data_IF_342910690859
#
_entry.id   IF_342910690859
#
_cell.length_a   1.000
_cell.length_b   1.000
_cell.length_c   1.000
_cell.angle_alpha   90.00
_cell.angle_beta   90.00
_cell.angle_gamma   90.00
#
_symmetry.space_group_name_H-M   'P 1'
#
loop_
_entity.id
_entity.type
_entity.pdbx_description
1 polymer ?
#
# COMPACT_ATOMS: atom_id res chain seq x y z
N UNK A 1 22.92 22.81 8.42
CA UNK A 1 21.78 23.75 8.31
C UNK A 1 20.60 23.15 8.27
N UNK A 2 19.16 23.36 8.54
CA UNK A 2 18.08 22.52 8.81
C UNK A 2 17.70 22.60 7.42
N UNK A 3 16.63 21.51 6.74
CA UNK A 3 16.80 21.00 5.72
C UNK A 3 15.09 20.68 5.86
N UNK A 4 14.05 20.69 4.82
CA UNK A 4 12.44 20.19 4.73
C UNK A 4 12.97 18.76 4.71
N UNK A 5 11.53 17.73 5.16
CA UNK A 5 11.81 16.75 5.15
C UNK A 5 10.65 16.31 4.00
N UNK A 6 10.71 15.88 2.89
CA UNK A 6 9.91 15.53 1.91
C UNK A 6 9.37 13.95 2.04
N UNK A 7 7.92 13.53 2.02
CA UNK A 7 7.56 12.49 2.28
C UNK A 7 6.83 11.86 0.71
N UNK A 8 7.30 11.24 0.10
CA UNK A 8 6.60 10.95 -1.24
C UNK A 8 5.58 9.87 -1.11
N UNK A 9 4.37 9.68 -1.10
CA UNK A 9 3.31 8.45 -0.72
C UNK A 9 2.25 8.09 -2.00
N UNK A 10 2.33 6.75 -2.11
CA UNK A 10 1.08 6.25 -2.43
C UNK A 10 -0.21 6.32 -2.05
N UNK A 11 0.09 6.02 -0.46
CA UNK A 11 -0.55 5.69 0.48
C UNK A 11 -1.20 6.63 1.60
N UNK A 12 -2.71 6.61 1.94
CA UNK A 12 -2.95 7.46 2.83
C UNK A 12 -2.20 8.07 4.06
N UNK A 13 -1.44 9.34 4.23
CA UNK A 13 -0.60 9.46 4.82
C UNK A 13 -1.08 9.49 6.69
N UNK A 14 -0.93 7.99 7.21
CA UNK A 14 -1.41 7.83 8.65
C UNK A 14 0.15 8.11 9.78
N UNK A 15 -1.27 8.70 10.74
CA UNK A 15 -0.46 9.53 11.79
C UNK A 15 0.73 8.45 12.37
N UNK A 16 0.43 7.67 12.69
CA UNK A 16 1.75 6.47 13.36
C UNK A 16 2.91 6.06 12.54
N UNK A 17 2.58 5.83 11.65
CA UNK A 17 3.35 5.44 10.21
C UNK A 17 4.44 7.06 10.13
N UNK A 18 4.32 7.95 9.90
CA UNK A 18 4.49 9.12 9.55
C UNK A 18 5.39 9.21 10.49
N UNK A 19 4.81 9.45 12.02
CA UNK A 19 6.13 9.47 12.99
C UNK A 19 7.07 8.24 13.12
N UNK A 20 6.55 7.37 12.83
CA UNK A 20 7.60 5.90 12.86
C UNK A 20 8.63 6.32 11.98
N UNK A 21 8.76 6.77 11.23
CA UNK A 21 9.46 7.23 9.24
C UNK A 21 10.72 8.53 10.39
N UNK A 22 9.50 9.71 11.10
CA UNK A 22 10.62 10.82 11.34
C UNK A 22 11.26 10.10 13.05
N UNK A 23 10.77 9.25 13.50
CA UNK A 23 11.80 9.19 14.25
C UNK A 23 12.98 8.24 14.31
N UNK A 24 12.72 7.46 13.08
CA UNK A 24 14.03 6.78 12.47
C UNK A 24 14.80 7.50 12.08
N UNK A 25 14.28 8.79 10.65
CA UNK A 25 15.21 10.13 10.82
C UNK A 25 16.08 10.23 11.88
N UNK A 26 15.18 10.59 12.92
CA UNK A 26 16.21 11.42 14.06
C UNK A 26 17.32 10.43 14.48
N UNK A 27 16.89 9.17 14.68
CA UNK A 27 17.74 8.27 15.37
C UNK A 27 18.99 8.29 14.28
N UNK A 28 18.77 8.46 13.01
CA UNK A 28 20.05 8.37 12.03
C UNK A 28 20.83 9.45 12.21
N UNK A 29 20.60 10.66 12.35
CA UNK A 29 21.04 11.64 12.17
C UNK A 29 21.19 12.26 14.11
N UNK A 30 20.98 11.63 14.90
CA UNK A 30 21.46 11.89 16.09
C UNK A 30 20.53 12.72 16.51
N UNK A 31 19.22 13.05 16.27
CA UNK A 31 19.18 14.37 16.82
C UNK A 31 17.59 13.47 17.50
N UNK A 32 17.11 14.69 18.83
CA UNK A 32 16.06 14.84 19.60
C UNK A 32 14.65 15.22 18.90
N UNK A 33 13.51 14.72 19.03
CA UNK A 33 12.50 15.53 18.40
C UNK A 33 11.41 15.58 20.11
N UNK A 34 10.69 16.57 19.92
CA UNK A 34 9.30 17.08 20.30
C UNK A 34 8.17 17.10 19.77
N UNK A 35 6.96 16.35 20.25
CA UNK A 35 5.69 16.93 20.16
C UNK A 35 5.49 15.84 19.24
N UNK A 36 3.73 16.17 19.31
CA UNK A 36 2.73 15.21 18.14
C UNK A 36 2.32 16.17 17.42
N UNK A 37 2.18 15.02 16.36
CA UNK A 37 1.92 15.15 14.45
C UNK A 37 0.46 15.66 14.43
N UNK A 38 -0.14 17.04 13.46
CA UNK A 38 -1.12 16.72 12.36
C UNK A 38 -0.56 16.61 11.32
N UNK A 39 -1.37 16.53 10.34
CA UNK A 39 -1.34 16.65 8.85
C UNK A 39 -2.30 17.28 8.62
N UNK A 40 -1.97 18.62 7.88
CA UNK A 40 -2.73 19.52 7.54
C UNK A 40 -2.67 19.44 5.73
N UNK A 41 -3.27 19.99 4.69
CA UNK A 41 -3.52 20.23 3.81
C UNK A 41 -2.76 21.51 3.45
N UNK A 42 -1.99 21.80 2.37
CA UNK A 42 -2.25 22.77 1.93
C UNK A 42 -2.56 23.65 1.19
N UNK A 43 -3.11 25.15 1.16
CA UNK A 43 -4.32 26.01 0.74
C UNK A 43 -3.48 26.59 -0.01
N UNK A 44 -3.89 27.28 -1.08
CA UNK A 44 -3.26 28.38 -1.84
C UNK A 44 -4.06 29.48 -1.15
N UNK A 45 -3.75 30.66 -1.17
CA UNK A 45 -4.45 32.34 -0.95
C UNK A 45 -6.09 32.02 -1.49
N UNK A 46 -6.36 31.21 -2.92
CA UNK A 46 -7.75 31.40 -3.57
C UNK A 46 -8.23 30.14 -3.29
N UNK A 47 -7.94 29.42 -1.78
CA UNK A 47 -8.41 27.94 -0.94
C UNK A 47 -8.86 27.02 -2.03
N UNK A 48 -7.36 26.72 -3.16
CA UNK A 48 -7.58 25.78 -3.90
C UNK A 48 -6.27 24.33 -2.82
N UNK A 49 -6.45 23.39 -3.02
CA UNK A 49 -5.46 22.07 -2.11
C UNK A 49 -4.74 22.26 -3.23
N UNK A 50 -3.36 22.50 -2.99
CA UNK A 50 -2.21 22.48 -3.44
C UNK A 50 -1.69 20.65 -3.73
N UNK A 51 -2.48 20.02 -3.42
CA UNK A 51 -2.03 18.28 -4.05
C UNK A 51 -1.01 17.95 -2.39
N UNK A 52 -0.69 18.95 -1.07
CA UNK A 52 0.51 18.49 -0.38
C UNK A 52 -0.19 18.49 1.11
N UNK A 53 0.45 17.95 1.69
CA UNK A 53 0.30 18.13 2.82
C UNK A 53 1.28 18.90 3.69
N UNK A 54 1.22 19.53 5.22
CA UNK A 54 2.25 19.89 5.96
C UNK A 54 2.26 19.09 7.46
N UNK A 55 2.95 18.50 7.43
CA UNK A 55 3.22 18.01 8.77
C UNK A 55 3.92 18.91 9.75
N UNK A 56 2.89 19.47 11.03
CA UNK A 56 3.17 20.06 12.14
C UNK A 56 3.00 19.84 13.24
N UNK A 57 3.74 20.45 14.45
CA UNK A 57 3.66 19.76 15.96
C UNK A 57 4.59 18.62 16.32
N UNK A 58 5.96 18.49 15.09
CA UNK A 58 7.15 17.83 15.23
C UNK A 58 8.41 18.59 14.83
N UNK A 59 9.13 18.78 16.12
CA UNK A 59 10.08 19.86 15.71
C UNK A 59 11.09 18.77 16.58
N UNK A 60 12.30 19.27 15.32
CA UNK A 60 13.77 18.83 15.68
C UNK A 60 14.91 19.80 14.83
N UNK A 61 15.83 19.57 15.53
CA UNK A 61 17.24 20.86 15.18
C UNK A 61 17.33 20.90 13.96
N UNK A 62 17.54 20.00 12.87
CA UNK A 62 17.87 19.55 11.85
C UNK A 62 16.42 19.91 10.27
N UNK A 63 15.79 19.79 11.28
CA UNK A 63 14.15 19.66 10.02
C UNK A 63 13.49 20.74 10.52
N UNK A 64 13.68 21.43 9.24
CA UNK A 64 12.98 23.21 8.88
C UNK A 64 11.28 23.10 8.93
N UNK A 65 11.06 22.10 7.68
CA UNK A 65 9.23 21.72 7.58
C UNK A 65 9.53 20.58 6.89
N UNK A 66 8.12 19.67 7.43
CA UNK A 66 8.28 18.50 6.58
C UNK A 66 6.40 18.49 6.02
N UNK A 67 7.04 18.05 4.41
CA UNK A 67 5.68 17.87 3.79
C UNK A 67 5.80 16.19 3.10
N UNK A 68 4.12 16.47 2.77
CA UNK A 68 3.93 15.01 2.13
C UNK A 68 3.42 15.44 0.95
N UNK A 69 3.88 14.51 -0.39
CA UNK A 69 3.42 14.57 -1.58
C UNK A 69 2.79 13.57 -2.00
N UNK A 70 1.55 13.21 -2.35
CA UNK A 70 0.98 12.00 -2.88
C UNK A 70 1.59 11.95 -4.33
N UNK A 71 2.23 10.86 -4.38
CA UNK A 71 2.62 10.10 -5.56
C UNK A 71 1.46 9.59 -6.43
N UNK A 72 2.28 8.87 -7.59
CA UNK A 72 2.01 7.57 -8.39
C UNK A 72 3.46 7.05 -8.82
N UNK A 73 3.52 5.58 -8.88
CA UNK A 73 4.35 4.91 -9.80
C UNK A 73 4.06 5.09 -11.32
N UNK A 74 4.70 5.14 -11.84
CA UNK A 74 4.19 4.00 -13.76
C UNK A 74 4.61 3.13 -13.76
N UNK A 75 4.93 2.12 -12.82
CA UNK A 75 4.68 0.82 -11.94
C UNK A 75 4.87 0.47 -10.43
N UNK A 76 5.49 -0.83 -10.23
CA UNK A 76 5.42 -0.79 -8.48
C UNK A 76 6.24 0.47 -8.23
N UNK A 77 5.66 0.56 -7.30
CA UNK A 77 6.12 2.10 -5.95
C UNK A 77 6.14 1.35 -4.44
N UNK A 78 7.32 1.82 -4.17
CA UNK A 78 7.57 1.58 -2.61
C UNK A 78 6.30 2.53 -2.10
N UNK A 79 5.96 2.00 -0.70
CA UNK A 79 4.90 2.85 0.09
C UNK A 79 5.12 4.35 0.33
N UNK A 80 6.62 4.50 0.72
CA UNK A 80 7.23 5.73 1.29
C UNK A 80 8.27 5.66 0.38
N UNK A 81 9.08 7.34 -0.15
CA UNK A 81 10.00 7.68 -0.05
C UNK A 81 10.03 8.65 1.02
N UNK A 82 11.51 9.31 1.50
CA UNK A 82 11.93 9.92 2.02
C UNK A 82 13.21 10.81 1.30
N UNK A 83 13.23 12.12 1.12
CA UNK A 83 14.00 12.82 1.22
C UNK A 83 14.42 14.06 2.10
N UNK A 84 15.46 14.65 2.28
CA UNK A 84 16.13 15.57 3.03
C UNK A 84 16.62 17.01 2.21
N UNK A 85 15.85 17.49 1.59
CA UNK A 85 16.48 18.81 1.16
C UNK A 85 15.31 19.91 0.93
N UNK A 86 15.96 21.20 0.26
CA UNK A 86 14.91 22.42 0.63
C UNK A 86 13.74 22.23 -0.18
N UNK A 87 14.39 22.03 -1.80
CA UNK A 87 13.32 21.98 -2.87
C UNK A 87 12.22 20.65 -2.82
N UNK A 88 10.77 20.99 -3.38
CA UNK A 88 10.19 19.69 -3.49
C UNK A 88 11.23 18.83 -4.33
N UNK A 89 11.12 17.82 -4.40
CA UNK A 89 11.39 16.46 -4.80
C UNK A 89 10.83 16.26 -6.83
N UNK A 90 12.02 16.03 -7.43
CA UNK A 90 12.26 15.63 -9.16
C UNK A 90 12.48 13.99 -8.99
N UNK A 91 12.32 13.27 -10.33
CA UNK A 91 12.30 12.17 -10.63
C UNK A 91 13.92 12.05 -10.32
N UNK A 92 14.71 13.54 -10.00
CA UNK A 92 16.14 12.92 -10.78
C UNK A 92 16.86 13.14 -9.76
N UNK A 93 16.49 13.21 -8.43
CA UNK A 93 16.89 13.24 -7.18
C UNK A 93 17.11 12.24 -6.41
N UNK A 94 17.22 11.78 -5.36
CA UNK A 94 17.71 10.30 -4.87
C UNK A 94 17.40 10.77 -3.33
N UNK A 95 15.97 9.53 -2.97
CA UNK A 95 15.80 9.55 -1.92
C UNK A 95 16.63 9.35 -0.64
N UNK A 96 16.80 9.47 0.51
CA UNK A 96 17.11 8.82 1.26
C UNK A 96 16.61 7.72 2.46
N UNK A 97 15.62 7.22 2.20
CA UNK A 97 14.89 6.16 2.47
C UNK A 97 14.10 5.32 1.39
N UNK A 98 13.74 4.52 1.04
CA UNK A 98 12.83 3.75 0.78
C UNK A 98 11.84 3.03 1.90
N UNK A 99 11.10 2.76 1.54
CA UNK A 99 9.69 2.49 2.67
C UNK A 99 8.81 1.55 2.29
N UNK A 100 8.36 0.58 2.97
CA UNK A 100 7.12 -0.63 2.34
C UNK A 100 6.41 -0.69 3.98
N UNK A 101 5.69 -0.42 3.46
CA UNK A 101 4.29 -0.64 5.06
C UNK A 101 3.67 -1.87 5.28
N UNK A 102 3.54 -2.40 6.06
CA UNK A 102 2.66 -3.26 5.71
C UNK A 102 2.07 -3.68 7.51
N UNK A 103 0.79 -4.14 7.64
CA UNK A 103 0.06 -4.13 8.88
C UNK A 103 -0.01 -5.93 9.09
N UNK A 104 0.37 -6.35 7.79
CA UNK A 104 0.11 -8.03 7.89
C UNK A 104 1.07 -9.04 8.63
N UNK A 105 0.61 -9.85 9.55
CA UNK A 105 1.35 -10.79 10.00
C UNK A 105 1.12 -12.24 9.39
N UNK A 106 2.22 -13.03 10.10
CA UNK A 106 2.38 -14.50 9.92
C UNK A 106 1.22 -15.20 10.05
N UNK A 107 -0.22 -14.46 10.18
CA UNK A 107 -1.56 -15.44 10.86
C UNK A 107 -2.45 -15.08 9.59
N UNK A 108 -2.76 -13.85 8.80
CA UNK A 108 -3.65 -13.50 7.78
C UNK A 108 -2.99 -13.82 6.04
N UNK A 109 -1.88 -13.84 6.18
CA UNK A 109 -1.49 -13.85 4.60
C UNK A 109 0.18 -14.19 4.57
N UNK A 110 0.78 -15.67 4.94
CA UNK A 110 1.62 -16.22 4.50
C UNK A 110 2.67 -15.82 3.61
N UNK A 111 1.79 -15.95 2.15
CA UNK A 111 2.59 -15.50 1.10
C UNK A 111 2.49 -14.18 0.60
N UNK A 112 0.79 -13.59 0.35
CA UNK A 112 0.95 -12.22 -0.13
C UNK A 112 1.87 -11.02 1.47
N UNK A 113 1.81 -11.59 2.07
CA UNK A 113 2.39 -10.12 3.46
C UNK A 113 3.97 -10.55 2.84
N UNK A 114 4.41 -10.95 2.50
CA UNK A 114 6.19 -11.26 3.05
C UNK A 114 6.16 -10.99 1.03
N UNK A 115 6.08 -11.69 0.04
CA UNK A 115 6.84 -12.00 -1.09
C UNK A 115 6.09 -10.93 -1.80
N UNK A 116 4.88 -10.44 -2.00
CA UNK A 116 4.50 -9.80 -3.07
C UNK A 116 4.79 -8.37 -2.51
N UNK A 117 5.40 -7.62 -1.34
CA UNK A 117 5.87 -6.65 -1.27
C UNK A 117 7.64 -6.53 -1.14
N UNK A 118 8.30 -8.00 -1.26
CA UNK A 118 9.62 -7.89 -1.18
C UNK A 118 10.08 -7.47 -2.84
N UNK A 119 9.22 -7.55 -3.89
CA UNK A 119 9.64 -7.52 -5.14
C UNK A 119 9.48 -6.01 -5.38
N UNK A 120 9.09 -5.03 -4.73
CA UNK A 120 8.99 -3.47 -4.80
C UNK A 120 10.81 -2.89 -4.43
N UNK A 121 11.12 -3.68 -3.55
CA UNK A 121 12.43 -3.21 -2.92
C UNK A 121 13.55 -3.77 -4.07
N UNK A 122 13.70 -4.68 -4.61
CA UNK A 122 14.09 -5.26 -6.10
C UNK A 122 13.84 -4.32 -7.05
N UNK A 123 12.60 -3.97 -7.44
CA UNK A 123 12.01 -2.85 -8.35
C UNK A 123 12.79 -1.83 -8.67
N UNK A 124 13.16 -1.23 -7.18
CA UNK A 124 13.22 0.31 -6.64
C UNK A 124 14.65 0.06 -7.00
N UNK A 125 15.61 -1.00 -7.01
CA UNK A 125 17.03 -0.78 -7.32
C UNK A 125 17.54 -0.54 -8.97
N UNK A 126 16.25 -0.57 -9.34
CA UNK A 126 16.72 -0.12 -10.97
C UNK A 126 16.96 1.41 -11.20
N UNK A 127 16.23 2.12 -10.49
CA UNK A 127 16.24 3.69 -9.98
C UNK A 127 16.90 4.26 -9.45
N UNK A 128 16.72 3.51 -7.91
CA UNK A 128 18.01 4.05 -6.48
C UNK A 128 18.51 3.38 -6.19
N UNK A 129 19.98 2.95 -6.61
CA UNK A 129 20.64 1.65 -6.59
C UNK A 129 20.97 2.27 -4.82
N UNK A 130 21.39 1.26 -4.02
CA UNK A 130 22.58 1.51 -2.79
C UNK A 130 21.36 2.48 -2.17
N UNK A 131 20.37 2.99 -1.96
CA UNK A 131 19.45 3.20 -1.20
C UNK A 131 19.06 2.51 -0.15
N UNK A 132 19.07 2.90 1.38
CA UNK A 132 18.38 2.22 2.51
C UNK A 132 17.17 2.24 2.85
N UNK A 133 16.88 0.33 2.49
CA UNK A 133 15.27 0.25 2.51
C UNK A 133 14.80 -0.27 3.94
N UNK A 134 13.34 0.10 4.02
CA UNK A 134 13.00 -0.22 4.96
C UNK A 134 11.98 -1.10 5.27
N UNK A 135 11.79 -2.11 5.70
CA UNK A 135 10.27 -2.49 5.65
C UNK A 135 9.76 -2.53 6.94
N UNK A 136 8.25 -1.35 7.22
CA UNK A 136 7.73 -0.82 8.17
C UNK A 136 6.57 -1.78 8.74
N UNK A 137 6.69 -2.53 9.96
CA UNK A 137 5.30 -3.16 10.32
C UNK A 137 4.68 -2.20 11.13
N UNK A 138 3.10 -1.18 10.65
CA UNK A 138 2.15 -1.14 11.38
C UNK A 138 1.05 -2.10 11.69
N UNK A 139 1.59 -2.62 12.66
CA UNK A 139 0.75 -3.21 13.02
C UNK A 139 -0.42 -3.11 14.07
N UNK A 140 -1.73 -3.40 14.33
CA UNK A 140 -2.93 -3.20 15.15
C UNK A 140 -3.62 -5.01 15.61
N UNK A 141 -2.50 -5.49 15.22
CA UNK A 141 -3.00 -6.99 15.75
C UNK A 141 -1.45 -7.84 16.59
N UNK A 142 -1.54 -8.20 17.34
CA UNK A 142 -0.89 -8.85 18.58
C UNK A 142 0.18 -10.04 17.52
N UNK A 143 1.53 -9.97 17.74
CA UNK A 143 2.67 -10.75 16.62
C UNK A 143 2.33 -11.91 17.17
N UNK A 144 2.66 -12.95 16.17
CA UNK A 144 2.48 -14.57 16.65
C UNK A 144 4.22 -14.93 16.91
N UNK A 145 3.77 -15.79 18.30
CA UNK A 145 5.19 -15.93 18.90
C UNK A 145 5.86 -16.91 18.01
N UNK A 146 5.37 -17.85 16.91
CA UNK A 146 6.35 -18.85 16.48
C UNK A 146 5.94 -18.48 14.76
N UNK A 147 6.74 -17.66 14.15
CA UNK A 147 7.14 -17.80 12.84
C UNK A 147 6.82 -19.09 11.90
N UNK A 148 6.53 -19.10 10.73
CA UNK A 148 6.70 -19.58 9.98
C UNK A 148 7.85 -19.91 8.55
N UNK A 149 7.96 -21.47 8.49
CA UNK A 149 9.10 -21.53 7.88
C UNK A 149 9.36 -20.34 6.28
N UNK A 150 7.66 -20.27 5.80
CA UNK A 150 7.75 -18.60 4.92
C UNK A 150 7.69 -17.88 5.01
N UNK A 151 7.48 -17.25 6.54
CA UNK A 151 8.08 -16.05 6.94
C UNK A 151 9.18 -15.87 7.43
N UNK A 152 10.19 -17.04 8.22
CA UNK A 152 11.64 -16.86 8.40
C UNK A 152 12.33 -16.91 6.70
N UNK A 153 11.98 -17.40 5.68
CA UNK A 153 12.30 -17.14 4.49
C UNK A 153 12.42 -16.08 3.70
N UNK A 154 10.97 -15.56 3.89
CA UNK A 154 11.04 -14.25 3.10
C UNK A 154 11.72 -12.78 3.94
N UNK A 155 12.29 -12.74 5.11
CA UNK A 155 12.70 -12.15 6.39
C UNK A 155 13.78 -12.31 6.15
N UNK A 156 14.45 -13.63 6.17
CA UNK A 156 15.99 -13.22 5.74
C UNK A 156 16.31 -12.79 4.37
N UNK A 157 15.94 -13.28 3.72
CA UNK A 157 15.81 -12.71 1.98
C UNK A 157 15.46 -11.41 2.21
N UNK A 158 15.03 -10.64 2.79
CA UNK A 158 14.75 -9.12 3.00
C UNK A 158 16.07 -8.74 3.50
N UNK A 159 16.61 -8.88 4.69
CA UNK A 159 17.77 -9.10 5.61
C UNK A 159 19.12 -8.93 4.68
N UNK A 160 18.62 -10.25 4.10
CA UNK A 160 20.29 -10.39 2.98
C UNK A 160 20.47 -9.39 1.85
N UNK A 161 19.44 -8.85 1.45
CA UNK A 161 19.11 -7.62 0.43
C UNK A 161 19.30 -6.28 1.23
N UNK A 162 19.86 -5.59 2.26
CA UNK A 162 20.38 -5.16 3.76
C UNK A 162 18.73 -4.45 3.70
N UNK A 163 17.84 -4.89 3.70
CA UNK A 163 16.28 -4.21 4.51
C UNK A 163 16.25 -4.05 5.56
N UNK A 164 16.19 -2.74 6.13
CA UNK A 164 16.25 -2.89 7.42
C UNK A 164 14.58 -2.78 7.61
N UNK A 165 14.19 -3.45 8.90
CA UNK A 165 13.14 -4.18 9.47
C UNK A 165 12.93 -3.10 10.85
N UNK A 166 11.72 -2.08 10.97
CA UNK A 166 11.24 -1.48 12.34
C UNK A 166 9.69 -1.84 12.06
N UNK A 167 9.39 -1.74 13.78
CA UNK A 167 7.88 -2.30 14.40
C UNK A 167 7.37 -3.43 14.01
N UNK A 168 8.69 -4.73 14.09
CA UNK A 168 8.05 -6.13 14.74
C UNK A 168 9.58 -6.40 15.81
N UNK A 169 9.66 -7.25 16.67
CA UNK A 169 10.35 -7.72 17.43
C UNK A 169 11.22 -9.56 16.49
N UNK A 170 12.37 -9.39 15.98
CA UNK A 170 13.23 -10.50 15.52
C UNK A 170 13.77 -11.07 16.56
N UNK A 171 13.54 -12.17 16.63
CA UNK A 171 14.81 -13.07 17.23
C UNK A 171 16.01 -12.89 16.44
N UNK A 172 17.05 -12.72 16.37
CA UNK A 172 18.55 -12.78 15.49
C UNK A 172 19.01 -14.13 15.32
N UNK A 173 18.98 -14.89 16.23
CA UNK A 173 19.41 -16.09 16.07
C UNK A 173 18.54 -16.85 14.22
N UNK A 174 17.25 -16.80 14.44
CA UNK A 174 16.14 -17.19 13.20
C UNK A 174 16.88 -15.63 12.53
N UNK A 175 16.05 -14.89 12.38
CA UNK A 175 16.22 -14.04 11.44
C UNK A 175 17.59 -13.38 11.12
N UNK A 176 18.47 -13.97 10.33
CA UNK A 176 19.26 -13.37 10.06
C UNK A 176 19.51 -12.96 8.60
N UNK A 177 20.53 -12.65 7.65
CA UNK A 177 20.91 -12.76 6.30
C UNK A 177 21.09 -14.26 6.20
N UNK A 178 21.06 -14.47 4.88
CA UNK A 178 21.81 -15.72 4.71
C UNK A 178 23.30 -15.56 4.16
N UNK A 179 23.79 -16.12 4.17
CA UNK A 179 25.20 -16.22 3.99
C UNK A 179 25.89 -16.70 2.67
N UNK A 180 25.43 -17.75 2.36
CA UNK A 180 25.95 -18.98 1.27
C UNK A 180 24.57 -19.05 0.43
N UNK A 181 24.46 -19.14 -0.71
CA UNK A 181 23.66 -19.97 -1.14
C UNK A 181 23.00 -21.18 -1.10
N UNK A 182 23.83 -22.13 -0.65
CA UNK A 182 23.25 -23.58 -0.45
C UNK A 182 22.09 -23.37 0.70
N UNK A 183 23.00 -22.10 1.91
CA UNK A 183 21.57 -22.11 2.79
C UNK A 183 20.30 -21.74 2.50
N UNK A 184 20.41 -20.52 1.27
CA UNK A 184 19.04 -19.89 0.89
C UNK A 184 18.45 -21.55 0.31
N UNK A 185 19.13 -22.57 -0.24
CA UNK A 185 18.44 -23.71 -1.12
C UNK A 185 18.26 -24.87 -0.16
N UNK A 186 18.56 -24.67 0.86
CA UNK A 186 18.42 -25.64 1.74
C UNK A 186 17.29 -25.33 2.95
N UNK A 187 17.27 -24.18 3.01
CA UNK A 187 15.94 -23.46 3.72
C UNK A 187 14.60 -23.63 3.09
N UNK A 188 14.64 -23.28 1.66
CA UNK A 188 13.44 -23.35 0.55
C UNK A 188 13.03 -24.59 0.71
N UNK A 189 14.27 -25.73 0.13
CA UNK A 189 13.76 -26.83 -0.34
C UNK A 189 13.08 -28.12 0.63
N UNK A 190 13.23 -27.18 2.40
CA UNK A 190 13.14 -28.21 3.37
C UNK A 190 11.61 -27.94 4.08
N UNK A 191 10.78 -26.63 3.24
CA UNK A 191 9.69 -26.34 3.38
C UNK A 191 8.71 -27.39 2.92
N UNK A 192 7.21 -27.86 3.68
CA UNK A 192 6.49 -28.86 3.05
C UNK A 192 6.00 -28.05 1.52
N UNK A 193 5.53 -29.44 0.76
CA UNK A 193 4.93 -28.71 0.17
C UNK A 193 3.56 -28.39 0.22
N UNK A 194 3.20 -27.41 -0.73
CA UNK A 194 1.48 -26.85 -0.90
C UNK A 194 0.68 -28.35 -0.88
N UNK A 195 -0.77 -27.87 0.25
CA UNK A 195 -2.12 -28.64 -0.23
C UNK A 195 -1.88 -28.76 -1.92
N UNK A 196 -2.14 -27.82 -2.39
CA UNK A 196 -2.44 -27.49 -3.92
C UNK A 196 -1.39 -26.91 -4.14
N UNK A 197 -1.37 -27.23 -5.75
CA UNK A 197 -0.51 -26.30 -6.80
C UNK A 197 1.29 -27.03 -6.87
N UNK A 198 1.92 -26.13 -7.86
CA UNK A 198 2.98 -26.64 -7.97
C UNK A 198 4.37 -26.11 -6.46
N UNK A 199 5.05 -27.06 -5.91
CA UNK A 199 6.18 -26.83 -4.93
C UNK A 199 7.15 -25.69 -5.22
N UNK A 200 7.44 -24.83 -4.94
CA UNK A 200 8.91 -24.04 -4.58
C UNK A 200 9.53 -25.01 -4.89
N UNK A 201 10.99 -25.10 -5.38
CA UNK A 201 11.66 -25.92 -5.41
C UNK A 201 13.26 -24.73 -6.16
N UNK A 202 14.12 -24.94 -5.35
CA UNK A 202 15.87 -24.31 -6.17
C UNK A 202 16.45 -25.68 -6.29
N UNK A 203 16.87 -26.01 -7.44
CA UNK A 203 17.97 -27.20 -7.76
C UNK A 203 18.86 -26.37 -8.37
N UNK A 204 20.48 -26.36 -7.89
CA UNK A 204 21.51 -25.65 -7.99
C UNK A 204 21.98 -27.06 -9.23
N UNK A 205 22.99 -26.53 -10.28
CA UNK A 205 23.99 -27.60 -11.02
C UNK A 205 24.87 -26.42 -11.29
N UNK A 206 26.01 -27.18 -12.16
CA UNK A 206 27.37 -26.72 -12.36
C UNK A 206 26.92 -25.18 -12.40
N UNK A 207 26.32 -24.69 -13.84
CA UNK A 207 26.16 -23.32 -14.23
C UNK A 207 24.66 -22.97 -13.93
N UNK A 208 23.77 -23.55 -13.67
CA UNK A 208 22.27 -23.13 -14.04
C UNK A 208 22.02 -23.37 -12.56
N UNK A 209 20.80 -22.68 -12.24
CA UNK A 209 19.91 -22.69 -11.19
C UNK A 209 18.46 -22.47 -11.81
N UNK A 210 17.65 -23.43 -11.30
CA UNK A 210 16.07 -24.22 -11.60
C UNK A 210 15.36 -23.39 -10.68
N UNK A 211 14.31 -22.91 -10.70
CA UNK A 211 13.37 -22.36 -9.78
C UNK A 211 12.04 -23.05 -10.57
N UNK A 212 11.55 -24.48 -9.29
CA UNK A 212 10.15 -24.35 -9.64
C UNK A 212 9.04 -23.07 -9.39
N UNK A 213 8.29 -22.34 -10.14
CA UNK A 213 7.19 -21.42 -9.54
C UNK A 213 6.06 -21.39 -10.09
N UNK A 214 4.64 -21.38 -9.72
CA UNK A 214 3.83 -20.89 -10.87
C UNK A 214 3.63 -19.53 -11.26
N UNK A 215 3.72 -19.11 -12.00
CA UNK A 215 3.14 -17.49 -12.32
C UNK A 215 2.11 -17.51 -12.94
N UNK A 216 1.85 -18.43 -13.52
CA UNK A 216 0.13 -18.27 -14.59
C UNK A 216 -0.81 -17.97 -13.44
N UNK A 217 -1.65 -17.12 -13.39
CA UNK A 217 -2.93 -16.70 -13.17
C UNK A 217 -3.80 -16.22 -14.37
N UNK A 218 -5.03 -16.94 -14.21
CA UNK A 218 -6.36 -16.68 -15.33
C UNK A 218 -5.79 -16.76 -17.12
N UNK A 219 -5.20 -17.46 -17.34
CA UNK A 219 -3.72 -17.80 -18.97
C UNK A 219 -2.70 -16.91 -18.82
N UNK A 220 -2.55 -15.99 -17.92
CA UNK A 220 -1.57 -15.00 -18.37
C UNK A 220 -0.45 -14.70 -16.73
N UNK A 221 0.43 -14.77 -17.40
CA UNK A 221 1.72 -13.88 -15.94
C UNK A 221 1.38 -12.80 -15.13
N UNK A 222 0.65 -13.48 -14.26
CA UNK A 222 -0.03 -12.28 -13.44
C UNK A 222 -0.39 -13.20 -11.67
N UNK A 223 0.44 -14.40 -11.60
CA UNK A 223 0.83 -14.66 -9.94
C UNK A 223 1.35 -13.82 -9.10
N UNK A 224 0.54 -12.66 -8.98
CA UNK A 224 1.65 -11.22 -7.92
C UNK A 224 2.47 -12.03 -6.66
N UNK A 225 2.10 -13.06 -5.78
CA UNK A 225 3.19 -13.44 -4.55
C UNK A 225 4.02 -14.33 -5.68
N UNK A 226 3.95 -15.34 -6.18
CA UNK A 226 4.97 -16.02 -6.58
C UNK A 226 5.84 -15.44 -7.55
N UNK A 227 5.36 -14.46 -8.36
CA UNK A 227 6.42 -13.36 -8.93
C UNK A 227 7.58 -12.62 -8.15
N UNK A 228 6.92 -12.25 -6.96
CA UNK A 228 7.14 -11.42 -6.29
C UNK A 228 8.00 -12.52 -4.92
N UNK A 229 8.04 -13.62 -5.01
CA UNK A 229 9.12 -14.62 -4.55
C UNK A 229 10.14 -15.00 -5.40
N UNK A 230 9.75 -15.19 -6.73
CA UNK A 230 10.77 -14.94 -7.60
C UNK A 230 11.85 -14.08 -7.81
N UNK A 231 11.30 -12.68 -7.98
CA UNK A 231 11.95 -11.34 -7.67
C UNK A 231 13.24 -11.46 -6.65
N UNK A 232 12.67 -11.57 -5.39
CA UNK A 232 13.73 -11.37 -4.47
C UNK A 232 14.63 -12.69 -3.90
N UNK A 233 14.29 -14.01 -4.40
CA UNK A 233 15.11 -14.62 -4.59
C UNK A 233 16.50 -15.08 -5.40
N UNK A 234 15.89 -14.11 -7.03
CA UNK A 234 16.90 -14.19 -7.71
C UNK A 234 18.02 -12.95 -7.53
N UNK A 235 17.78 -11.98 -7.10
CA UNK A 235 17.86 -11.15 -6.31
C UNK A 235 18.77 -11.02 -5.38
N UNK A 236 18.56 -12.65 -4.21
CA UNK A 236 19.37 -12.80 -3.54
C UNK A 236 20.20 -13.96 -3.57
N UNK A 237 20.37 -14.43 -4.64
CA UNK A 237 20.93 -15.45 -5.66
C UNK A 237 22.30 -14.68 -6.34
N UNK A 238 22.01 -13.74 -6.86
CA UNK A 238 22.91 -12.97 -7.56
C UNK A 238 24.01 -11.82 -6.05
N UNK A 239 23.12 -11.46 -5.46
CA UNK A 239 23.67 -11.19 -4.11
C UNK A 239 24.70 -11.96 -3.39
N UNK A 240 24.44 -13.30 -3.58
CA UNK A 240 25.33 -14.11 -2.43
C UNK A 240 26.11 -14.72 -3.86
N UNK A 241 26.30 -14.43 -4.72
CA UNK A 241 27.45 -14.76 -5.84
C UNK A 241 27.27 -15.36 -6.51
N UNK A 242 26.54 -16.08 -7.48
CA UNK A 242 25.71 -16.85 -8.29
C UNK A 242 25.44 -16.01 -9.71
N UNK A 243 26.77 -16.24 -10.39
CA UNK A 243 26.80 -15.41 -12.10
C UNK A 243 25.98 -16.06 -13.20
N UNK A 244 25.92 -17.58 -12.61
CA UNK A 244 25.12 -18.45 -13.50
C UNK A 244 23.66 -18.33 -14.29
N UNK A 245 23.24 -19.30 -15.11
CA UNK A 245 21.42 -18.74 -15.31
C UNK A 245 20.74 -19.30 -14.38
N UNK A 246 19.39 -18.56 -14.46
CA UNK A 246 18.64 -18.37 -13.23
C UNK A 246 17.14 -18.93 -14.32
N UNK A 247 16.63 -20.41 -14.20
CA UNK A 247 15.89 -20.46 -14.79
C UNK A 247 14.76 -21.29 -13.96
N UNK A 248 13.56 -20.39 -14.36
CA UNK A 248 11.99 -20.80 -14.15
C UNK A 248 11.34 -21.63 -14.54
N UNK A 249 10.97 -23.08 -13.91
CA UNK A 249 10.65 -23.78 -14.24
C UNK A 249 8.82 -24.27 -13.77
N UNK A 250 8.12 -24.54 -14.56
CA UNK A 250 6.65 -25.18 -14.13
C UNK A 250 5.77 -23.85 -13.93
N UNK A 251 6.56 -22.93 -14.32
CA UNK A 251 5.56 -21.78 -14.75
C UNK A 251 4.12 -21.63 -14.55
N UNK A 252 3.81 -22.39 -16.07
CA UNK A 252 2.34 -22.64 -16.07
C UNK A 252 1.81 -22.11 -17.46
N UNK A 253 2.60 -21.55 -17.87
CA UNK A 253 1.87 -20.40 -19.00
C UNK A 253 2.07 -21.64 -20.23
N UNK A 254 1.35 -21.08 -20.98
CA UNK A 254 0.88 -22.00 -22.01
C UNK A 254 1.98 -21.41 -23.62
N UNK A 255 1.92 -20.06 -23.98
CA UNK A 255 2.97 -19.89 -24.85
C UNK A 255 3.44 -18.37 -24.83
N UNK A 256 4.09 -17.75 -25.97
CA UNK A 256 4.75 -16.90 -26.07
C UNK A 256 4.11 -15.51 -25.87
N UNK A 257 2.02 -15.86 -26.14
CA UNK A 257 1.35 -14.80 -26.41
C UNK A 257 0.78 -14.17 -24.90
N UNK A 258 1.29 -15.15 -23.74
CA UNK A 258 0.97 -14.52 -22.33
C UNK A 258 1.89 -13.74 -21.63
N UNK A 259 3.08 -13.50 -22.19
CA UNK A 259 3.81 -12.50 -21.55
C UNK A 259 3.97 -11.47 -22.21
N UNK A 260 3.13 -10.46 -21.73
CA UNK A 260 2.80 -8.70 -22.25
C UNK A 260 4.46 -7.72 -22.18
N UNK A 261 4.91 -7.10 -22.96
CA UNK A 261 5.83 -6.35 -22.59
C UNK A 261 6.19 -5.15 -21.86
N UNK A 262 4.70 -5.38 -20.87
CA UNK A 262 4.83 -4.32 -19.92
C UNK A 262 4.72 -4.63 -18.37
N UNK A 263 4.91 -6.12 -18.53
CA UNK A 263 4.59 -6.64 -17.42
C UNK A 263 5.82 -6.16 -16.22
N UNK A 264 5.35 -6.06 -14.79
CA UNK A 264 6.74 -6.09 -13.73
C UNK A 264 7.73 -6.97 -13.70
N UNK A 265 7.27 -8.09 -13.76
CA UNK A 265 8.35 -9.31 -13.59
C UNK A 265 9.34 -9.14 -15.01
N UNK A 266 9.00 -9.00 -16.13
CA UNK A 266 9.93 -8.85 -17.29
C UNK A 266 10.95 -8.06 -16.98
N UNK A 267 10.83 -6.61 -16.17
CA UNK A 267 11.90 -5.91 -15.63
C UNK A 267 12.65 -6.23 -14.63
N UNK A 268 12.22 -7.49 -13.92
CA UNK A 268 13.43 -7.99 -13.22
C UNK A 268 13.73 -9.09 -13.56
N UNK A 269 12.85 -9.82 -14.33
CA UNK A 269 13.76 -10.83 -15.43
C UNK A 269 15.14 -10.70 -15.84
N UNK A 270 14.63 -9.31 -16.90
CA UNK A 270 15.45 -8.90 -17.47
C UNK A 270 16.97 -8.42 -16.48
N UNK A 271 16.50 -7.58 -15.24
CA UNK A 271 17.98 -7.27 -14.88
C UNK A 271 18.86 -8.09 -14.09
N UNK A 272 17.56 -9.17 -13.47
CA UNK A 272 18.38 -10.25 -12.50
C UNK A 272 18.92 -11.71 -13.95
N UNK A 273 18.62 -11.19 -15.09
CA UNK A 273 18.93 -12.61 -16.15
C UNK A 273 18.08 -13.82 -15.65
N UNK A 274 17.37 -13.63 -15.50
CA UNK A 274 15.94 -14.89 -15.53
C UNK A 274 15.68 -14.84 -16.79
N UNK A 275 15.28 -16.33 -17.17
CA UNK A 275 14.85 -17.29 -18.26
C UNK A 275 13.49 -17.95 -17.73
N UNK A 276 12.97 -17.82 -18.78
CA UNK A 276 11.68 -19.30 -18.75
C UNK A 276 11.76 -20.49 -19.46
N UNK A 277 11.55 -21.60 -18.83
CA UNK A 277 11.78 -22.59 -19.66
C UNK A 277 10.35 -22.59 -20.64
N UNK A 278 11.46 -22.45 -21.88
CA UNK A 278 10.59 -22.64 -23.07
C UNK A 278 9.62 -21.35 -23.37
N UNK A 279 9.99 -20.41 -22.77
CA UNK A 279 9.61 -19.23 -23.14
C UNK A 279 10.35 -18.36 -23.30
N UNK A 280 10.66 -17.29 -24.44
CA UNK A 280 11.57 -16.29 -24.33
C UNK A 280 10.94 -14.90 -24.26
N UNK A 281 11.12 -14.48 -23.26
CA UNK A 281 11.05 -13.05 -22.10
C UNK A 281 11.10 -11.56 -23.39
N UNK A 282 9.92 -11.01 -23.57
CA UNK A 282 10.21 -9.34 -24.76
C UNK A 282 11.19 -8.76 -24.24
N UNK A 283 11.82 -7.76 -25.27
CA UNK A 283 12.93 -6.97 -24.62
C UNK A 283 12.08 -5.56 -24.06
N UNK A 284 12.56 -5.75 -22.83
CA UNK A 284 11.87 -4.59 -21.74
C UNK A 284 12.45 -3.38 -22.14
N UNK A 285 12.13 -2.32 -21.60
CA UNK A 285 13.07 -0.65 -21.50
C UNK A 285 12.46 -0.15 -20.48
N UNK A 286 13.01 -0.06 -19.43
CA UNK A 286 13.15 0.45 -18.05
C UNK A 286 12.00 1.90 -18.20
N UNK A 287 11.08 2.30 -17.58
CA UNK A 287 10.64 3.71 -17.54
C UNK A 287 11.27 4.91 -17.26
N UNK A 288 11.87 5.99 -17.76
CA UNK A 288 12.79 6.74 -17.83
C UNK A 288 12.55 7.16 -16.02
N UNK A 289 11.17 7.13 -16.00
CA UNK A 289 10.91 8.02 -14.24
C UNK A 289 10.25 6.95 -13.51
N UNK A 290 10.36 7.01 -12.47
CA UNK A 290 9.88 5.71 -11.05
C UNK A 290 8.80 5.98 -11.15
N UNK A 291 8.41 7.45 -10.63
CA UNK A 291 7.47 8.24 -10.31
C UNK A 291 6.61 9.33 -10.63
N UNK A 292 5.30 9.81 -10.52
CA UNK A 292 4.59 11.27 -10.87
C UNK A 292 3.84 12.10 -10.02
N UNK A 293 3.71 12.75 -9.72
CA UNK A 293 2.56 13.42 -8.55
C UNK A 293 1.17 12.99 -9.01
N UNK A 294 0.56 12.56 -7.74
CA UNK A 294 -0.82 12.33 -8.23
C UNK A 294 -1.61 13.12 -8.05
N UNK A 295 -2.57 13.72 -9.14
CA UNK A 295 -3.93 14.69 -8.81
C UNK A 295 -5.40 13.90 -9.68
N UNK A 296 -5.33 13.11 -9.86
CA UNK A 296 -6.75 12.36 -10.75
C UNK A 296 -6.87 11.09 -10.46
N UNK A 297 -6.57 10.13 -9.73
CA UNK A 297 -7.19 9.16 -8.68
C UNK A 297 -8.07 9.18 -8.19
N UNK A 298 -8.68 8.12 -8.32
CA UNK A 298 -9.79 8.24 -6.81
C UNK A 298 -9.50 8.16 -5.76
N UNK A 299 -8.41 7.52 -4.87
CA UNK A 299 -7.98 7.95 -4.07
C UNK A 299 -7.33 8.84 -3.55
N UNK A 300 -7.28 10.14 -4.32
CA UNK A 300 -6.71 11.32 -3.77
C UNK A 300 -8.15 12.22 -3.39
N UNK A 301 -9.05 11.83 -3.42
CA UNK A 301 -10.72 12.75 -2.84
C UNK A 301 -10.73 12.10 -1.74
N UNK A 302 -11.00 10.67 -2.03
CA UNK A 302 -10.84 9.41 -0.09
C UNK A 302 -9.93 10.26 0.52
N UNK A 303 -8.84 9.98 0.16
CA UNK A 303 -7.68 10.25 1.29
C UNK A 303 -7.42 11.90 1.99
N UNK A 304 -8.04 13.23 0.73
CA UNK A 304 -8.20 14.20 1.19
C UNK A 304 -9.44 14.41 2.45
N UNK A 305 -10.62 13.68 1.94
CA UNK A 305 -11.55 13.82 3.61
C UNK A 305 -11.30 13.03 4.60
N UNK A 306 -10.68 12.29 4.08
CA UNK A 306 -10.00 11.65 5.41
C UNK A 306 -9.15 12.86 6.56
N UNK A 307 -8.05 13.06 5.59
CA UNK A 307 -7.07 14.13 6.03
C UNK A 307 -7.61 15.28 7.05
N UNK A 308 -8.55 15.80 6.33
CA UNK A 308 -9.25 16.97 6.62
C UNK A 308 -10.24 16.56 7.83
N UNK A 309 -11.34 15.34 7.90
CA UNK A 309 -11.79 15.08 9.13
C UNK A 309 -11.14 14.67 10.06
N UNK A 310 -10.28 13.94 10.02
CA UNK A 310 -9.44 13.51 11.45
C UNK A 310 -8.73 14.98 12.15
N UNK A 311 -8.00 15.56 11.02
CA UNK A 311 -6.94 16.78 11.46
C UNK A 311 -7.46 18.08 11.58
N UNK A 312 -8.79 18.28 11.14
CA UNK A 312 -9.34 19.55 11.03
C UNK A 312 -10.82 19.74 11.86
N UNK A 313 -11.49 18.27 12.36
CA UNK A 313 -12.70 18.38 13.19
C UNK A 313 -12.67 16.69 13.95
N UNK A 314 -13.39 16.52 14.94
CA UNK A 314 -13.84 15.43 15.72
C UNK A 314 -13.61 14.29 15.05
N UNK A 315 -13.81 13.84 14.23
CA UNK A 315 -13.73 12.80 13.06
C UNK A 315 -12.88 11.68 13.49
N UNK A 316 -13.48 10.26 13.27
CA UNK A 316 -13.16 9.16 13.71
C UNK A 316 -13.17 8.09 12.44
N UNK A 317 -12.04 7.91 11.84
CA UNK A 317 -12.21 6.49 10.92
C UNK A 317 -12.30 5.09 11.59
N UNK A 318 -13.26 4.53 11.38
CA UNK A 318 -13.66 3.04 11.33
C UNK A 318 -13.03 2.33 10.51
N UNK A 319 -13.48 2.73 9.51
CA UNK A 319 -13.02 1.53 8.12
C UNK A 319 -12.02 2.28 7.09
N UNK A 320 -11.14 1.80 6.66
CA UNK A 320 -10.21 2.60 5.43
C UNK A 320 -10.26 1.10 4.50
N UNK A 321 -10.17 1.36 2.95
CA UNK A 321 -9.50 0.60 2.33
C UNK A 321 -9.07 1.53 0.91
N UNK A 322 -8.98 2.65 1.06
CA UNK A 322 -8.55 3.52 -0.58
C UNK A 322 -7.75 2.93 -1.12
N UNK A 323 -8.80 2.74 -2.53
CA UNK A 323 -8.75 1.87 -3.82
C UNK A 323 -6.84 1.26 -3.69
N UNK A 324 -6.95 0.44 -3.78
CA UNK A 324 -6.00 -0.91 -3.93
C UNK A 324 -5.09 -0.94 -3.32
N UNK A 325 -5.33 -0.34 -1.65
CA UNK A 325 -4.43 -0.94 -0.67
C UNK A 325 -5.02 -2.18 0.19
N UNK A 326 -4.44 -2.15 0.82
CA UNK A 326 -4.40 -3.80 1.47
C UNK A 326 -6.06 -3.51 2.76
N UNK A 327 -6.46 -4.72 2.69
CA UNK A 327 -7.90 -4.57 3.33
C UNK A 327 -8.47 -3.96 4.87
N UNK A 328 -8.55 -2.96 4.99
CA UNK A 328 -8.61 -2.41 6.53
C UNK A 328 -9.25 -3.52 7.46
N UNK A 329 -9.16 -2.83 8.63
CA UNK A 329 -9.81 -3.32 10.06
C UNK A 329 -10.85 -2.53 10.10
N UNK A 330 -12.02 -3.35 10.80
CA UNK A 330 -13.12 -2.21 10.98
C UNK A 330 -13.02 -2.32 12.57
N UNK A 331 -13.01 -1.07 13.11
CA UNK A 331 -12.97 -0.49 14.36
C UNK A 331 -14.14 -0.91 15.17
N UNK A 332 -14.20 -1.80 16.33
CA UNK A 332 -15.24 -2.14 16.76
C UNK A 332 -15.16 -1.09 18.41
N UNK A 333 -15.42 -0.86 18.96
CA UNK A 333 -15.88 0.34 19.72
C UNK A 333 -16.83 -0.27 20.85
N UNK A 334 -17.55 -1.15 20.75
CA UNK A 334 -18.17 -1.88 21.72
C UNK A 334 -17.57 -2.87 22.95
N UNK A 335 -16.33 -3.03 22.39
CA UNK A 335 -15.47 -3.63 23.15
C UNK A 335 -14.67 -2.85 24.19
N UNK A 336 -14.02 -3.40 25.53
CA UNK A 336 -13.28 -2.73 26.02
C UNK A 336 -11.88 -3.68 26.86
N UNK A 337 -10.77 -3.68 26.04
CA UNK A 337 -10.33 -2.52 24.66
C UNK A 337 -10.97 -2.15 23.46
N UNK A 338 -10.91 -0.99 22.95
CA UNK A 338 -11.66 -1.43 21.37
C UNK A 338 -10.88 -2.27 20.81
N UNK A 339 -11.39 -3.33 19.85
CA UNK A 339 -11.32 -4.17 19.24
C UNK A 339 -11.12 -3.99 17.41
N UNK A 340 -10.48 -4.51 16.67
CA UNK A 340 -9.69 -4.31 15.53
C UNK A 340 -9.99 -5.92 14.50
N UNK A 341 -11.37 -5.76 13.66
CA UNK A 341 -12.18 -6.61 13.38
C UNK A 341 -11.76 -7.12 11.77
N UNK A 342 -11.02 -7.95 11.36
CA UNK A 342 -10.67 -8.17 9.56
C UNK A 342 -12.05 -8.57 9.12
N UNK A 343 -12.20 -7.50 8.31
CA UNK A 343 -13.73 -7.48 7.62
C UNK A 343 -13.80 -8.91 6.24
N UNK A 344 -14.91 -9.93 6.21
CA UNK A 344 -15.17 -11.40 5.58
C UNK A 344 -14.84 -11.12 4.29
N UNK A 345 -14.18 -11.65 3.76
CA UNK A 345 -13.73 -11.88 2.33
C UNK A 345 -14.93 -12.10 1.83
N UNK A 346 -15.89 -12.81 1.57
CA UNK A 346 -17.19 -12.99 1.28
C UNK A 346 -18.09 -13.19 2.31
N UNK A 347 -19.97 -13.39 1.50
CA UNK A 347 -20.90 -13.42 2.19
C UNK A 347 -20.91 -15.26 2.64
N UNK A 348 -20.78 -15.94 1.35
CA UNK A 348 -20.79 -17.02 1.57
C UNK A 348 -19.43 -17.68 0.45
N UNK A 349 -17.86 -18.77 1.05
CA UNK A 349 -17.27 -18.71 0.39
C UNK A 349 -17.42 -20.10 -0.41
N UNK A 350 -18.06 -20.75 -0.28
CA UNK A 350 -18.44 -22.16 -1.10
C UNK A 350 -19.10 -21.34 -2.36
N UNK A 351 -20.32 -20.50 -2.19
CA UNK A 351 -20.90 -20.11 -3.25
C UNK A 351 -20.05 -19.36 -4.37
N UNK A 352 -19.20 -18.94 -3.72
CA UNK A 352 -17.92 -17.83 -4.40
C UNK A 352 -17.30 -18.65 -5.66
N UNK A 353 -16.61 -19.52 -4.39
CA UNK A 353 -15.92 -20.82 -5.63
C UNK A 353 -16.63 -21.42 -6.24
N UNK A 354 -17.93 -21.77 -6.53
CA UNK A 354 -18.71 -22.67 -7.36
C UNK A 354 -19.27 -21.34 -8.59
N UNK A 355 -18.97 -20.19 -8.22
CA UNK A 355 -18.73 -19.18 -9.40
C UNK A 355 -19.81 -18.34 -9.60
N UNK A 356 -20.73 -18.14 -8.26
CA UNK A 356 -20.91 -17.03 -7.90
C UNK A 356 -20.57 -15.68 -7.31
N UNK A 357 -19.89 -14.85 -8.41
CA UNK A 357 -19.15 -13.79 -7.71
C UNK A 357 -19.39 -12.45 -7.04
N UNK A 358 -21.57 -12.53 -7.14
CA UNK A 358 -22.05 -12.02 -6.10
C UNK A 358 -22.08 -12.00 -4.36
N UNK A 359 -21.21 -13.50 -4.13
CA UNK A 359 -20.97 -14.12 -3.14
C UNK A 359 -19.80 -13.13 -2.39
N UNK A 360 -19.13 -12.23 -2.90
CA UNK A 360 -18.27 -11.10 -2.46
C UNK A 360 -18.99 -10.06 -1.18
N UNK A 361 -18.33 -9.85 -0.46
CA UNK A 361 -18.39 -8.35 0.52
C UNK A 361 -18.23 -7.33 0.20
N UNK A 362 -18.95 -6.73 -0.76
CA UNK A 362 -18.08 -5.34 -1.08
C UNK A 362 -18.05 -4.57 -0.07
N UNK A 363 -16.78 -3.68 -0.06
CA UNK A 363 -16.24 -2.87 0.87
C UNK A 363 -16.38 -1.97 0.43
N UNK A 364 -16.69 -0.57 1.49
CA UNK A 364 -16.52 0.93 0.80
C UNK A 364 -15.04 1.43 0.97
N UNK A 365 -14.75 2.58 0.38
CA UNK A 365 -13.31 3.12 0.79
C UNK A 365 -13.14 3.58 1.72
N UNK A 366 -14.02 4.28 2.41
CA UNK A 366 -13.70 4.86 4.15
C UNK A 366 -15.39 4.99 4.34
N UNK A 367 -14.76 4.43 5.63
CA UNK A 367 -16.29 5.11 6.80
C UNK A 367 -15.48 5.88 7.68
N UNK A 368 -16.47 7.04 8.33
CA UNK A 368 -15.67 7.71 9.54
C UNK A 368 -17.47 7.71 10.34
N UNK A 369 -16.88 8.08 11.73
CA UNK A 369 -17.51 8.60 12.60
C UNK A 369 -17.80 9.65 12.87
N UNK A 370 -18.72 10.68 12.75
CA UNK A 370 -19.32 12.10 13.25
C UNK A 370 -19.60 11.57 14.77
N UNK A 371 -18.86 12.09 15.56
CA UNK A 371 -18.72 10.96 17.56
C UNK A 371 -19.66 12.50 18.14
N UNK A 372 -19.59 13.41 17.67
CA UNK A 372 -21.11 14.49 18.01
C UNK A 372 -22.20 14.38 17.46
N UNK A 373 -22.47 13.69 16.39
CA UNK A 373 -23.67 13.67 16.06
C UNK A 373 -24.13 12.20 16.27
N UNK A 374 -23.56 11.54 16.35
CA UNK A 374 -23.17 10.12 15.94
C UNK A 374 -23.69 9.62 15.11
N UNK A 375 -23.37 9.82 14.01
CA UNK A 375 -23.54 9.51 12.60
C UNK A 375 -22.28 9.10 11.95
N UNK A 376 -22.55 7.62 11.24
CA UNK A 376 -21.73 6.83 10.46
C UNK A 376 -22.15 7.75 8.99
N UNK A 377 -20.74 7.85 8.35
CA UNK A 377 -20.72 8.33 6.66
C UNK A 377 -19.87 7.37 6.16
N UNK A 378 -20.37 6.25 5.52
CA UNK A 378 -20.02 5.54 4.55
C UNK A 378 -19.84 6.28 3.03
N UNK A 379 -18.65 6.02 2.71
CA UNK A 379 -18.09 7.12 1.32
C UNK A 379 -17.53 5.68 0.45
N UNK A 380 -17.48 5.61 -1.13
CA UNK A 380 -17.31 5.64 -2.33
C UNK A 380 -16.82 6.59 -2.71
N UNK A 381 -15.27 6.39 -3.02
CA UNK A 381 -14.50 7.22 -3.89
C UNK A 381 -14.98 6.87 -5.49
N UNK A 382 -14.83 7.39 -6.16
CA UNK A 382 -14.85 7.08 -7.84
C UNK A 382 -14.02 8.79 -8.51
N UNK A 383 -13.09 8.56 -9.34
CA UNK A 383 -12.90 9.43 -10.51
C UNK A 383 -14.36 10.47 -10.52
N UNK A 384 -13.96 11.34 -11.05
CA UNK A 384 -15.38 11.95 -12.05
C UNK A 384 -15.78 11.32 -13.01
N UNK A 385 -14.82 10.95 -14.37
CA UNK A 385 -15.08 9.95 -15.06
C UNK A 385 -16.32 8.94 -14.36
N UNK A 386 -15.81 8.27 -13.61
CA UNK A 386 -16.43 6.78 -13.59
C UNK A 386 -17.84 7.19 -12.16
N UNK A 387 -18.34 8.47 -12.42
CA UNK A 387 -19.04 8.94 -10.94
C UNK A 387 -21.21 8.26 -11.08
N UNK A 388 -21.03 8.00 -12.18
CA UNK A 388 -22.31 7.46 -12.57
C UNK A 388 -21.99 6.20 -11.93
N UNK A 389 -21.03 5.41 -12.09
CA UNK A 389 -20.76 3.70 -11.74
C UNK A 389 -20.72 3.68 -9.96
N UNK A 390 -20.73 4.38 -9.24
CA UNK A 390 -20.40 5.32 -8.27
C UNK A 390 -21.49 4.97 -7.64
N UNK A 391 -22.56 5.54 -7.65
CA UNK A 391 -23.75 6.25 -7.46
C UNK A 391 -24.35 4.12 -7.48
N UNK A 392 -24.36 3.57 -8.73
CA UNK A 392 -24.71 2.49 -8.98
C UNK A 392 -24.13 1.55 -7.86
N UNK A 393 -23.00 1.80 -7.24
CA UNK A 393 -21.96 0.79 -6.65
C UNK A 393 -22.53 1.16 -5.12
N UNK A 394 -23.06 2.05 -4.82
CA UNK A 394 -23.56 2.31 -3.45
C UNK A 394 -24.59 1.57 -2.92
N UNK A 395 -25.61 1.10 -3.79
CA UNK A 395 -26.56 -0.17 -3.23
C UNK A 395 -25.77 -1.84 -3.22
N UNK A 396 -24.24 -1.99 -2.94
CA UNK A 396 -23.70 -3.14 -3.35
C UNK A 396 -23.28 -3.11 -1.71
N UNK A 397 -22.96 -1.88 -0.55
CA UNK A 397 -22.83 -2.15 0.73
C UNK A 397 -23.66 -2.75 1.79
N UNK A 398 -24.97 -2.82 1.54
CA UNK A 398 -26.08 -3.73 2.55
C UNK A 398 -25.32 -4.72 3.38
N UNK A 399 -24.78 -5.42 3.07
CA UNK A 399 -24.16 -6.58 3.80
C UNK A 399 -23.26 -5.86 4.81
N UNK A 400 -22.38 -4.98 4.37
CA UNK A 400 -21.57 -4.26 5.19
C UNK A 400 -21.91 -3.33 5.99
N UNK A 401 -23.16 -2.54 5.97
CA UNK A 401 -23.60 -1.91 6.24
C UNK A 401 -24.39 -3.05 7.81
N UNK A 402 -24.78 -3.71 7.50
CA UNK A 402 -26.20 -4.35 8.28
C UNK A 402 -25.08 -5.26 8.93
N UNK A 403 -23.97 -6.00 8.44
CA UNK A 403 -22.86 -6.93 9.58
C UNK A 403 -21.73 -6.19 10.10
N UNK A 404 -21.33 -4.89 9.74
CA UNK A 404 -20.29 -4.15 10.53
C UNK A 404 -20.87 -2.60 10.79
N UNK A 405 -21.55 -1.77 10.17
CA UNK A 405 -21.59 -1.23 10.91
C UNK A 405 -23.03 -0.72 12.11
N UNK A 406 -24.17 -1.19 11.63
CA UNK A 406 -25.42 -1.68 12.22
C UNK A 406 -25.42 -2.57 13.30
N UNK A 407 -24.20 -3.51 12.81
CA UNK A 407 -24.07 -4.74 14.26
C UNK A 407 -23.37 -3.93 15.78
N UNK A 408 -22.65 -3.01 15.20
CA UNK A 408 -21.16 -2.26 16.25
C UNK A 408 -22.28 -0.90 16.62
N UNK A 409 -22.77 0.01 15.43
CA UNK A 409 -22.66 0.75 15.61
C UNK A 409 -24.64 1.51 15.71
N UNK A 410 -25.49 0.21 16.88
CA UNK A 410 -27.05 0.05 16.08
C UNK A 410 -27.26 1.41 15.77
N UNK A 411 -27.43 2.55 16.80
CA UNK A 411 -28.20 3.98 17.58
C UNK A 411 -27.73 5.24 16.34
N UNK A 412 -26.59 4.67 15.63
CA UNK A 412 -26.16 5.56 14.93
C UNK A 412 -26.96 5.91 13.18
N UNK A 413 -27.08 7.40 13.41
CA UNK A 413 -27.55 7.30 11.77
C UNK A 413 -26.76 6.90 10.86
N UNK A 414 -26.87 6.87 9.56
CA UNK A 414 -25.82 6.45 8.49
C UNK A 414 -26.17 7.37 7.05
N UNK A 415 -25.48 7.80 6.82
CA UNK A 415 -24.98 8.86 5.64
C UNK A 415 -23.89 7.81 4.46
N UNK A 416 -24.91 7.31 3.33
CA UNK A 416 -23.88 6.84 2.06
C UNK A 416 -23.73 7.47 0.65
N UNK A 417 -22.60 8.04 0.77
CA UNK A 417 -22.31 8.84 -0.62
C UNK A 417 -21.09 8.60 -0.93
N UNK A 418 -20.94 9.60 -2.01
CA UNK A 418 -19.47 9.31 -3.25
C UNK A 418 -18.91 10.64 -2.84
N UNK A 419 -17.55 10.42 -2.75
CA UNK A 419 -16.20 11.60 -2.85
C UNK A 419 -15.64 11.40 -4.39
N UNK A 420 -16.04 12.62 -4.98
CA UNK A 420 -15.35 12.47 -6.82
C UNK A 420 -13.93 13.25 -6.66
N UNK A 421 -12.98 12.77 -7.54
CA UNK A 421 -12.00 12.77 -8.06
C UNK A 421 -11.37 13.25 -9.23
N UNK A 422 -10.53 14.26 -10.01
CA UNK A 422 -9.96 14.43 -10.74
C UNK A 422 -10.85 15.31 -12.03
N UNK A 423 -10.33 15.34 -13.39
CA UNK A 423 -10.79 16.31 -14.00
C UNK A 423 -12.40 16.34 -14.40
N UNK A 424 -13.53 17.46 -14.59
CA UNK A 424 -14.72 17.37 -14.77
C UNK A 424 -15.20 18.79 -14.49
N UNK A 425 -16.76 18.60 -14.63
CA UNK A 425 -17.37 20.23 -14.14
C UNK A 425 -18.23 19.73 -12.71
N UNK A 426 -17.78 20.79 -12.35
CA UNK A 426 -18.47 20.86 -10.39
C UNK A 426 -19.66 21.48 -10.84
N UNK A 427 -20.11 21.79 -11.66
CA UNK A 427 -21.99 22.05 -11.69
C UNK A 427 -22.86 20.70 -12.05
N UNK A 428 -21.98 19.84 -12.11
CA UNK A 428 -22.52 18.86 -13.15
C UNK A 428 -22.65 17.57 -11.98
N UNK A 429 -21.52 18.10 -11.44
CA UNK A 429 -21.18 17.50 -10.04
C UNK A 429 -22.28 17.44 -8.95
N UNK A 430 -22.26 18.45 -8.42
CA UNK A 430 -23.72 18.84 -7.71
C UNK A 430 -24.77 18.23 -7.94
N UNK A 431 -25.23 18.24 -9.13
CA UNK A 431 -26.52 17.40 -9.27
C UNK A 431 -26.98 16.14 -8.63
N UNK A 432 -25.65 15.28 -8.48
CA UNK A 432 -25.38 14.06 -7.67
C UNK A 432 -26.15 14.00 -6.75
N UNK A 433 -27.14 13.68 -6.10
CA UNK A 433 -28.05 13.84 -4.93
C UNK A 433 -27.25 13.16 -3.98
N UNK A 434 -26.25 12.30 -4.14
CA UNK A 434 -25.37 11.74 -3.39
C UNK A 434 -23.93 12.09 -2.93
N UNK A 435 -23.41 12.99 -3.20
CA UNK A 435 -22.23 13.79 -3.62
C UNK A 435 -22.29 14.36 -2.32
N UNK A 436 -20.80 13.69 -1.77
CA UNK A 436 -20.42 14.07 -0.64
C UNK A 436 -19.27 15.12 -0.64
N UNK A 437 -18.44 15.37 -1.63
CA UNK A 437 -17.34 16.44 -2.13
C UNK A 437 -16.97 15.94 -3.55
N UNK A 438 -16.63 16.68 -3.94
CA UNK A 438 -15.53 16.76 -5.71
C UNK A 438 -14.81 17.32 -5.20
N UNK A 439 -13.84 16.95 -5.04
CA UNK A 439 -12.01 17.43 -5.45
C UNK A 439 -11.15 17.60 -7.04
N UNK A 440 -11.62 18.56 -7.48
CA UNK A 440 -10.76 18.70 -9.20
C UNK A 440 -9.84 18.41 -9.07
N UNK A 441 -8.82 18.50 -10.36
CA UNK A 441 -7.45 18.29 -10.91
C UNK A 441 -6.57 19.78 -10.42
N UNK A 442 -7.38 20.62 -10.39
CA UNK A 442 -6.88 22.07 -9.66
C UNK A 442 -6.84 22.52 -8.41
N UNK A 443 -7.48 21.48 -7.72
CA UNK A 443 -7.80 21.48 -6.46
C UNK A 443 -8.47 22.44 -5.51
N UNK A 444 -9.77 22.55 -6.46
CA UNK A 444 -11.16 22.99 -6.37
C UNK A 444 -11.73 22.51 -5.29
N UNK A 445 -12.55 22.90 -4.41
CA UNK A 445 -13.54 21.86 -3.59
C UNK A 445 -14.76 21.69 -3.69
N UNK A 446 -16.02 20.82 -3.56
CA UNK A 446 -17.29 21.30 -4.07
C UNK A 446 -17.65 20.27 -3.21
N UNK A 447 -18.91 20.77 -2.43
CA UNK A 447 -19.37 19.79 -1.72
C UNK A 447 -20.91 19.73 -2.15
N UNK A 448 -21.13 19.16 -2.11
CA UNK A 448 -22.72 18.35 -2.60
C UNK A 448 -23.95 18.75 -1.16
N UNK A 449 -24.65 19.13 -1.79
CA UNK A 449 -26.00 19.66 -0.80
C UNK A 449 -26.06 19.05 -0.10
N UNK A 450 -26.53 17.70 0.14
CA UNK A 450 -26.85 16.96 0.90
C UNK A 450 -24.92 16.22 1.49
N UNK A 451 -24.20 16.86 1.59
CA UNK A 451 -22.90 16.28 2.31
C UNK A 451 -23.56 16.44 3.55
N UNK A 452 -22.60 14.82 4.62
CA UNK A 452 -22.63 14.97 5.83
C UNK A 452 -22.35 16.79 6.89
N UNK A 453 -22.41 16.91 7.99
CA UNK A 453 -22.10 18.31 8.52
C UNK A 453 -20.56 18.04 8.95
N UNK A 454 -20.02 16.69 9.32
CA UNK A 454 -18.56 16.60 9.45
C UNK A 454 -18.26 17.31 8.41
N UNK A 455 -18.20 16.78 7.59
CA UNK A 455 -17.34 16.97 6.34
C UNK A 455 -17.75 18.63 5.59
N UNK A 456 -19.31 19.15 6.33
CA UNK A 456 -19.04 20.60 6.17
C UNK A 456 -17.80 21.52 7.26
N UNK A 457 -18.22 21.08 8.49
CA UNK A 457 -17.41 21.37 9.80
C UNK A 457 -15.56 21.49 9.13
N UNK A 458 -15.29 20.34 8.19
CA UNK A 458 -13.83 19.95 8.31
C UNK A 458 -13.40 20.89 6.79
N UNK A 459 -14.60 21.06 5.76
CA UNK A 459 -14.10 22.25 4.56
C UNK A 459 -14.08 23.95 5.03
N UNK A 460 -14.84 24.27 6.44
CA UNK A 460 -15.13 25.09 6.51
C UNK A 460 -13.93 25.86 7.37
N UNK A 461 -13.09 24.62 8.23
CA UNK A 461 -11.98 25.23 9.16
C UNK A 461 -10.46 25.47 7.48
N UNK A 462 -10.89 24.49 6.81
CA UNK A 462 -9.67 25.05 5.60
C UNK A 462 -9.40 26.63 5.51
N UNK A 463 -10.83 27.59 5.64
CA UNK A 463 -10.24 28.79 5.09
C UNK A 463 -10.04 29.44 6.47
N UNK A 464 -9.37 28.59 7.34
CA UNK A 464 -8.85 29.10 8.60
C UNK A 464 -7.75 28.82 8.36
N UNK A 465 -7.21 28.10 7.82
CA UNK A 465 -5.42 27.60 7.63
C UNK A 465 -4.50 28.48 6.85
#
# INVERSE_FOLDING_TARGET
MSKNIWLLTEERPKKAVIQAILKRFCAEFGVEYVGDIKILPVISPEGRFQFRYKVIGFEAELVKEIFILPVSGYSSFVDFMLFYQDEQPTDKDKPLLLIEETKTDDVESRNTGVYQRCSKFVFTEFFYPNVQKIMLYNRQIPQKVKPTLTYIFGTRMLLTLDVEIIGKSLDPEIFRPFSRLDELIDLKNSMPKPYNGVPVRIKKEQDKIYISAKLEKAGRLAHDPNIGMVAIMAACIRKLGWSGEIIITKHGLADQSVVGNKNKFNFIAHEHEIELEGITLPNVTLPDKYWKVEKEKEKAGTIFVHVICENLVDGVSIYENHGGSERGYFWDHSTIPPMYEAVKKYTNREEYKSGNKEAIVYIPDLVLLDVKRNEIINIEGKTYKNRLKGVQELSNYVYFELNYIQHYYKDSKLAVGLVLAGSGNAEVAKQIPELILYLDDKGNITLGDRAPQLVKDAVEKLSSL
#
